data_IF_603875769106
#
_entry.id   IF_603875769106
#
_cell.length_a   1.000
_cell.length_b   1.000
_cell.length_c   1.000
_cell.angle_alpha   90.00
_cell.angle_beta   90.00
_cell.angle_gamma   90.00
#
_symmetry.space_group_name_H-M   'P 1'
#
loop_
_entity.id
_entity.type
_entity.pdbx_description
1 polymer ?
#
# COMPACT_ATOMS: atom_id res chain seq x y z
N UNK A 1 -14.11 1.54 -25.31
CA UNK A 1 -13.87 2.03 -24.65
C UNK A 1 -14.30 2.99 -23.58
N UNK A 2 -13.54 3.28 -22.42
CA UNK A 2 -14.05 4.10 -21.32
C UNK A 2 -13.41 5.49 -21.44
N UNK A 3 -14.15 6.62 -21.50
CA UNK A 3 -13.91 7.59 -21.59
C UNK A 3 -13.15 8.21 -20.19
N UNK A 4 -13.30 7.76 -19.24
CA UNK A 4 -12.49 7.94 -18.12
C UNK A 4 -13.17 6.47 -16.82
N UNK A 5 -12.01 6.49 -16.47
CA UNK A 5 -12.30 5.60 -14.99
C UNK A 5 -12.24 5.59 -13.87
N UNK A 6 -13.15 5.84 -12.77
CA UNK A 6 -12.88 6.00 -11.48
C UNK A 6 -13.27 5.28 -10.78
N UNK A 7 -12.22 5.07 -9.83
CA UNK A 7 -11.95 4.65 -8.12
C UNK A 7 -11.59 5.56 -7.14
N UNK A 8 -12.68 5.07 -6.12
CA UNK A 8 -13.06 5.87 -5.21
C UNK A 8 -13.07 4.77 -4.33
N UNK A 9 -12.49 3.89 -3.94
CA UNK A 9 -11.96 2.77 -2.67
C UNK A 9 -11.60 3.90 -1.35
N UNK A 10 -12.04 3.65 -0.02
CA UNK A 10 -11.80 4.37 0.85
C UNK A 10 -10.67 3.87 1.55
N UNK A 11 -9.59 2.60 0.84
CA UNK A 11 -8.38 1.45 1.04
C UNK A 11 -7.91 1.03 -0.22
N UNK A 12 -6.92 1.53 -0.60
CA UNK A 12 -6.24 1.01 -1.70
C UNK A 12 -4.97 0.47 -1.46
N UNK A 13 -4.23 -0.69 -1.38
CA UNK A 13 -2.55 -0.81 -1.51
C UNK A 13 -2.32 -0.25 -2.51
N UNK A 14 -2.40 -0.54 -4.10
CA UNK A 14 -1.98 -0.10 -4.64
C UNK A 14 -2.77 0.98 -6.14
N UNK A 15 -4.11 -0.27 -6.50
CA UNK A 15 -4.83 0.36 -7.36
C UNK A 15 -4.13 0.08 -8.87
N UNK A 16 -4.46 -1.13 -8.96
CA UNK A 16 -4.52 -1.86 -10.32
C UNK A 16 -5.02 -1.75 -11.47
N UNK A 17 -6.40 -1.16 -11.12
CA UNK A 17 -7.02 -1.32 -12.31
C UNK A 17 -6.80 0.31 -12.76
N UNK A 18 -6.16 1.40 -12.00
CA UNK A 18 -6.01 2.87 -12.23
C UNK A 18 -4.90 3.08 -13.04
N UNK A 19 -3.50 2.16 -12.43
CA UNK A 19 -2.32 2.09 -13.53
C UNK A 19 -2.56 1.04 -14.82
N UNK A 20 -3.63 0.40 -14.47
CA UNK A 20 -3.69 -0.41 -16.18
C UNK A 20 -4.90 1.08 -17.19
N UNK A 21 -5.93 1.27 -16.78
CA UNK A 21 -6.14 2.61 -17.18
C UNK A 21 -5.35 3.97 -17.94
N UNK A 22 -4.51 4.28 -16.88
CA UNK A 22 -3.56 5.42 -17.23
C UNK A 22 -2.47 4.90 -17.89
N UNK A 23 -2.05 3.65 -18.40
CA UNK A 23 -1.27 2.81 -19.33
C UNK A 23 -2.09 2.55 -20.72
N UNK A 24 -3.69 2.65 -20.38
CA UNK A 24 -4.13 2.79 -21.92
C UNK A 24 -4.77 3.97 -22.22
N UNK A 25 -4.20 5.27 -21.30
CA UNK A 25 -4.71 6.44 -22.24
C UNK A 25 -5.67 6.97 -21.39
N UNK A 26 -6.51 6.26 -20.80
CA UNK A 26 -7.65 6.94 -20.06
C UNK A 26 -7.28 7.76 -18.88
N UNK A 27 -7.92 8.50 -18.28
CA UNK A 27 -7.97 9.92 -17.63
C UNK A 27 -9.13 9.02 -16.47
N UNK A 28 -8.12 9.30 -15.29
CA UNK A 28 -9.40 8.84 -13.72
C UNK A 28 -9.55 9.91 -12.54
N UNK A 29 -10.71 9.20 -12.28
CA UNK A 29 -10.84 10.00 -10.74
C UNK A 29 -10.42 9.27 -9.72
N UNK A 30 -10.06 9.40 -8.93
CA UNK A 30 -9.72 8.61 -7.65
C UNK A 30 -9.29 9.24 -6.26
N UNK A 31 -10.10 8.45 -5.38
CA UNK A 31 -9.54 8.99 -3.97
C UNK A 31 -8.30 9.43 -3.42
N UNK A 32 -7.95 10.39 -2.61
CA UNK A 32 -6.53 10.68 -2.52
C UNK A 32 -6.04 9.48 -0.98
N UNK A 33 -5.86 8.66 -1.57
CA UNK A 33 -5.74 7.11 -0.27
C UNK A 33 -4.51 6.38 -0.94
N UNK A 34 -3.88 6.05 -0.35
CA UNK A 34 -3.11 4.91 -0.46
C UNK A 34 -2.06 5.06 -1.51
N UNK A 35 -2.19 4.25 -2.44
CA UNK A 35 -1.41 3.63 -3.78
C UNK A 35 -1.76 4.49 -5.13
N UNK A 36 -3.52 4.92 -4.70
CA UNK A 36 -4.12 5.80 -5.64
C UNK A 36 -3.31 7.04 -5.58
N UNK A 37 -2.71 7.78 -4.39
CA UNK A 37 -2.38 9.22 -4.67
C UNK A 37 -1.17 9.09 -5.24
N UNK A 38 -0.27 7.94 -5.53
CA UNK A 38 0.94 7.66 -5.97
C UNK A 38 1.11 7.72 -7.97
N UNK A 39 -0.41 7.20 -7.97
CA UNK A 39 -0.49 7.47 -9.62
C UNK A 39 -0.99 8.77 -10.16
N UNK A 40 -1.15 9.60 -9.34
CA UNK A 40 -1.49 11.05 -10.07
C UNK A 40 -0.80 11.74 -10.34
N UNK A 41 0.50 12.03 -9.80
CA UNK A 41 1.80 12.45 -10.46
C UNK A 41 1.63 13.79 -9.59
N UNK A 42 1.65 13.62 -8.00
CA UNK A 42 1.64 14.83 -7.19
C UNK A 42 3.02 15.86 -8.04
N UNK A 43 2.63 16.99 -7.41
CA UNK A 43 3.70 18.13 -7.56
C UNK A 43 3.92 18.46 -6.32
N UNK A 44 5.17 19.08 -5.81
CA UNK A 44 5.32 20.35 -4.63
C UNK A 44 4.78 21.15 -5.25
N UNK A 45 5.22 22.59 -4.17
CA UNK A 45 4.65 23.88 -4.38
C UNK A 45 6.22 24.66 -5.67
N UNK A 46 6.77 24.04 -5.62
CA UNK A 46 7.78 24.11 -6.98
C UNK A 46 7.84 23.56 -7.83
N UNK A 47 6.85 22.16 -8.14
CA UNK A 47 6.34 21.71 -9.44
C UNK A 47 7.03 20.68 -9.90
N UNK A 48 7.88 20.21 -8.72
CA UNK A 48 8.87 18.74 -8.65
C UNK A 48 8.06 17.50 -8.41
N UNK A 49 8.14 16.46 -9.02
CA UNK A 49 7.61 15.27 -8.41
C UNK A 49 7.55 14.67 -6.60
N UNK A 50 6.39 14.66 -6.05
CA UNK A 50 6.63 14.15 -4.98
C UNK A 50 6.76 13.19 -4.46
N UNK A 51 8.17 13.06 -3.80
CA UNK A 51 8.89 11.89 -3.16
C UNK A 51 8.13 10.83 -1.81
N UNK A 52 7.77 10.09 -2.68
CA UNK A 52 7.28 9.40 -1.44
C UNK A 52 8.02 8.38 -0.86
N UNK A 53 8.29 8.71 0.94
CA UNK A 53 8.86 8.45 2.07
C UNK A 53 8.44 7.05 2.58
N UNK A 54 8.88 6.36 3.46
CA UNK A 54 7.87 5.63 4.62
C UNK A 54 6.98 6.59 5.34
N UNK A 55 7.17 7.62 5.57
CA UNK A 55 6.83 8.25 6.80
C UNK A 55 5.65 9.44 5.74
N UNK A 56 5.79 8.73 4.98
CA UNK A 56 4.18 9.63 3.91
C UNK A 56 2.86 9.51 4.29
N UNK A 57 1.88 10.31 4.85
CA UNK A 57 1.28 10.01 5.07
C UNK A 57 0.29 8.67 4.16
N UNK A 58 -1.01 7.93 4.46
CA UNK A 58 -1.71 7.16 3.58
C UNK A 58 -3.04 8.09 2.70
N UNK A 59 -3.35 9.78 2.87
CA UNK A 59 -3.13 10.69 2.53
C UNK A 59 -2.35 11.51 2.63
N UNK A 60 -2.27 12.54 1.68
CA UNK A 60 -1.58 13.93 1.83
C UNK A 60 -2.45 15.03 2.27
N UNK A 61 -3.75 14.53 2.93
CA UNK A 61 -4.68 15.59 3.73
C UNK A 61 -4.70 17.00 2.92
N UNK A 62 -4.56 17.05 1.94
CA UNK A 62 -4.62 18.55 0.68
C UNK A 62 -2.89 19.39 0.81
N UNK A 63 -2.10 18.46 1.10
CA UNK A 63 -0.79 18.97 1.33
C UNK A 63 -0.14 19.16 -0.13
N UNK A 64 -0.04 18.37 -1.01
CA UNK A 64 -0.22 18.67 -2.60
C UNK A 64 -1.04 18.33 -3.43
N UNK A 65 -1.86 19.64 -3.88
CA UNK A 65 -2.45 20.13 -4.78
C UNK A 65 -2.67 19.57 -6.54
N UNK A 66 -0.86 20.23 -6.42
CA UNK A 66 -0.85 19.94 -7.88
C UNK A 66 -1.00 18.80 -8.07
N UNK A 67 -1.27 18.19 -9.64
CA UNK A 67 -1.16 16.95 -10.07
C UNK A 67 -1.14 16.57 -11.58
N UNK A 68 -1.23 15.73 -12.25
CA UNK A 68 -0.96 15.47 -13.70
C UNK A 68 -2.20 15.91 -13.94
N UNK A 69 -2.28 16.11 -15.38
CA UNK A 69 -3.48 16.18 -16.10
C UNK A 69 -4.52 15.37 -16.18
N UNK A 70 -3.88 14.12 -16.51
CA UNK A 70 -4.99 12.85 -16.78
C UNK A 70 -5.59 12.13 -15.67
N UNK A 71 -5.59 13.23 -13.97
CA UNK A 71 -6.11 12.84 -12.89
C UNK A 71 -6.94 13.60 -12.88
N UNK A 72 -8.32 13.66 -11.82
CA UNK A 72 -8.96 14.57 -10.58
C UNK A 72 -9.03 13.70 -9.43
N UNK A 73 -8.30 13.84 -8.87
CA UNK A 73 -8.17 13.55 -7.25
C UNK A 73 -9.56 13.93 -6.75
N UNK A 74 -10.33 13.44 -6.00
CA UNK A 74 -11.28 13.54 -4.80
C UNK A 74 -10.58 13.30 -3.68
N UNK A 75 -10.76 14.34 -2.64
CA UNK A 75 -10.20 14.50 -1.58
C UNK A 75 -11.10 13.69 -0.20
N UNK A 76 -10.24 13.02 0.52
CA UNK A 76 -11.20 12.16 1.50
C UNK A 76 -11.33 13.36 2.85
N UNK A 77 -12.57 13.28 3.04
CA UNK A 77 -13.29 14.19 4.17
C UNK A 77 -13.21 13.46 5.55
N UNK A 78 -13.54 12.39 5.63
CA UNK A 78 -13.59 11.66 6.54
C UNK A 78 -12.39 10.37 6.78
N UNK A 79 -11.69 10.01 8.54
CA UNK A 79 -11.39 8.91 7.86
C UNK A 79 -12.16 7.92 9.28
N UNK A 80 -11.96 6.95 8.85
CA UNK A 80 -12.60 5.65 10.13
C UNK A 80 -11.64 4.85 10.28
N UNK A 81 -11.55 4.50 11.75
CA UNK A 81 -10.96 3.33 11.65
C UNK A 81 -11.87 2.41 11.72
N UNK A 82 -11.59 1.06 10.79
CA UNK A 82 -11.94 -0.45 10.99
C UNK A 82 -10.78 -1.27 11.37
N UNK A 83 -11.59 -2.39 11.74
CA UNK A 83 -10.39 -3.63 11.95
C UNK A 83 -11.31 -4.91 12.55
N UNK A 84 -10.63 -5.80 12.33
CA UNK A 84 -11.03 -7.28 13.00
C UNK A 84 -9.79 -7.28 13.99
N UNK A 85 -9.99 -8.50 14.76
CA UNK A 85 -8.87 -9.05 16.08
C UNK A 85 -7.59 -9.27 15.10
N UNK A 86 -7.40 -9.58 13.64
CA UNK A 86 -5.95 -10.34 13.07
C UNK A 86 -5.96 -9.26 12.82
N UNK A 87 -6.61 -7.93 11.93
CA UNK A 87 -6.30 -6.80 11.25
C UNK A 87 -6.66 -4.89 12.41
N UNK A 88 -6.23 -5.54 12.94
CA UNK A 88 -6.62 -3.85 13.63
C UNK A 88 -6.30 -2.77 13.52
N UNK A 89 -6.79 -1.74 13.28
CA UNK A 89 -6.36 -0.32 12.93
C UNK A 89 -6.14 -0.48 12.01
N UNK A 90 -7.30 -0.33 10.83
CA UNK A 90 -7.26 -0.12 9.12
C UNK A 90 -8.41 1.15 9.48
N UNK A 91 -7.59 2.01 8.74
CA UNK A 91 -7.87 3.50 8.12
C UNK A 91 -8.50 3.38 6.51
N UNK A 92 -9.81 3.79 6.79
CA UNK A 92 -10.48 4.41 5.69
C UNK A 92 -11.15 5.47 5.11
N UNK A 93 -10.20 6.20 4.37
CA UNK A 93 -10.53 7.15 3.60
C UNK A 93 -11.86 7.73 3.26
N UNK A 94 -12.40 8.26 3.51
CA UNK A 94 -13.79 8.42 2.40
C UNK A 94 -14.23 10.16 1.96
N UNK A 95 -14.71 9.71 0.94
CA UNK A 95 -14.65 10.85 0.02
C UNK A 95 -15.99 11.38 -0.02
N UNK A 96 -16.50 12.30 -0.30
CA UNK A 96 -18.41 13.15 -0.39
C UNK A 96 -18.39 12.78 -1.98
N UNK A 97 -19.64 11.81 -1.88
CA UNK A 97 -20.31 11.70 -2.88
C UNK A 97 -20.32 12.97 -3.86
N UNK A 98 -20.72 14.20 -3.14
CA UNK A 98 -20.67 15.57 -4.26
C UNK A 98 -19.16 15.25 -5.17
N UNK A 99 -18.72 15.50 -4.47
CA UNK A 99 -17.01 15.41 -5.10
C UNK A 99 -16.34 14.83 -6.27
N UNK A 100 -17.30 13.67 -6.03
CA UNK A 100 -17.09 12.43 -7.61
C UNK A 100 -17.98 12.88 -7.81
N UNK A 101 -19.23 13.33 -8.04
CA UNK A 101 -19.76 13.91 -9.16
C UNK A 101 -19.71 15.11 -9.73
N UNK A 102 -18.39 16.03 -9.20
CA UNK A 102 -18.32 17.41 -9.61
C UNK A 102 -17.13 16.90 -10.33
N UNK A 103 -15.86 15.56 -9.97
CA UNK A 103 -15.39 15.29 -10.63
C UNK A 103 -15.58 14.54 -12.25
N UNK A 104 -17.01 13.85 -12.15
CA UNK A 104 -17.52 13.16 -13.21
C UNK A 104 -17.99 13.95 -14.23
N UNK A 105 -18.51 15.54 -13.72
CA UNK A 105 -18.98 16.64 -14.60
C UNK A 105 -17.84 17.53 -15.19
N UNK A 106 -16.56 17.37 -14.30
CA UNK A 106 -15.35 17.82 -15.01
C UNK A 106 -14.98 17.35 -16.18
N UNK A 107 -14.78 16.20 -16.00
CA UNK A 107 -14.44 15.28 -17.54
C UNK A 107 -15.59 15.30 -18.19
N UNK A 108 -16.86 15.10 -18.09
CA UNK A 108 -17.52 15.06 -19.03
C UNK A 108 -18.26 16.72 -20.21
N UNK A 109 -17.92 18.10 -19.39
CA UNK A 109 -17.51 19.22 -19.58
C UNK A 109 -16.70 19.39 -20.76
N UNK A 110 -14.98 18.96 -20.30
CA UNK A 110 -14.33 19.04 -20.83
C UNK A 110 -14.23 18.23 -22.58
N UNK A 111 -15.07 17.17 -22.30
CA UNK A 111 -15.54 16.44 -23.71
C UNK A 111 -14.09 15.49 -23.99
N UNK A 112 -14.80 14.52 -25.25
CA UNK A 112 -13.90 13.73 -25.48
C UNK A 112 -12.55 13.83 -26.01
N UNK A 113 -12.30 14.62 -26.87
CA UNK A 113 -10.87 14.98 -27.11
C UNK A 113 -9.51 15.65 -26.27
N UNK A 114 -10.33 16.32 -25.31
CA UNK A 114 -9.79 16.86 -24.18
C UNK A 114 -9.12 15.78 -23.02
N UNK A 115 -10.80 14.57 -23.21
CA UNK A 115 -9.83 13.71 -22.59
C UNK A 115 -9.03 12.75 -23.01
N UNK A 116 -9.24 12.40 -24.01
CA UNK A 116 -8.63 11.48 -25.10
C UNK A 116 -6.81 12.17 -24.95
N UNK A 117 -6.41 13.66 -24.73
CA UNK A 117 -5.33 14.22 -24.83
C UNK A 117 -5.11 14.11 -23.61
N UNK A 118 -5.63 14.17 -22.26
CA UNK A 118 -5.18 14.00 -21.30
C UNK A 118 -5.04 12.51 -20.50
N UNK A 119 -5.02 11.41 -21.15
CA UNK A 119 -5.36 10.28 -21.10
C UNK A 119 -4.00 9.98 -22.04
N UNK A 120 -3.81 10.31 -23.05
CA UNK A 120 -2.37 10.25 -23.81
C UNK A 120 -1.10 10.92 -22.82
N UNK A 121 -1.17 12.29 -22.22
CA UNK A 121 0.06 12.29 -21.16
C UNK A 121 0.04 11.86 -20.23
N UNK A 122 -1.44 10.79 -19.72
CA UNK A 122 -1.23 10.00 -18.53
C UNK A 122 -0.01 8.80 -19.16
N UNK A 123 -0.69 8.15 -19.93
CA UNK A 123 0.25 6.98 -20.84
C UNK A 123 1.51 7.24 -20.52
N UNK A 124 2.08 8.68 -21.10
CA UNK A 124 3.50 8.86 -21.40
C UNK A 124 3.96 9.41 -20.02
N UNK A 125 3.73 10.05 -18.80
CA UNK A 125 4.21 10.12 -17.49
C UNK A 125 4.07 8.12 -16.82
N UNK A 126 3.03 7.32 -17.41
CA UNK A 126 3.05 6.21 -16.47
C UNK A 126 4.65 6.00 -17.05
N UNK A 127 4.59 5.94 -18.26
CA UNK A 127 5.31 4.58 -19.30
C UNK A 127 6.81 5.08 -18.73
N UNK A 128 7.27 6.52 -18.49
CA UNK A 128 8.27 6.96 -18.36
C UNK A 128 8.53 7.49 -16.80
N UNK A 129 8.30 8.61 -15.80
CA UNK A 129 8.25 8.58 -15.40
C UNK A 129 7.44 8.21 -13.98
N UNK A 130 6.65 7.39 -13.95
CA UNK A 130 6.10 6.77 -13.43
C UNK A 130 6.27 5.17 -13.01
N UNK A 131 7.25 5.01 -14.28
CA UNK A 131 7.84 3.82 -13.84
C UNK A 131 7.00 2.68 -14.11
N UNK A 132 5.62 2.64 -14.70
CA UNK A 132 4.66 1.42 -14.92
C UNK A 132 5.24 1.06 -16.53
N UNK A 133 6.17 0.20 -16.29
CA UNK A 133 6.68 -0.19 -17.35
C UNK A 133 7.70 -1.74 -16.84
N UNK A 134 7.78 -2.51 -17.61
CA UNK A 134 8.24 -3.87 -17.49
C UNK A 134 10.23 -3.67 -17.44
N UNK A 135 10.39 -2.76 -17.67
CA UNK A 135 11.86 -2.92 -17.84
C UNK A 135 12.34 -2.18 -16.77
N UNK A 136 11.73 -0.76 -16.49
CA UNK A 136 12.03 -0.55 -15.47
C UNK A 136 11.76 -1.06 -13.64
N UNK A 137 10.36 -2.31 -13.97
CA UNK A 137 10.22 -2.59 -12.59
C UNK A 137 11.37 -3.87 -12.76
N UNK A 138 11.97 -4.47 -13.92
CA UNK A 138 12.89 -5.72 -13.44
C UNK A 138 14.45 -4.46 -13.39
N UNK A 139 14.60 -3.57 -13.54
CA UNK A 139 16.12 -2.95 -13.20
C UNK A 139 15.91 -2.43 -11.97
N UNK A 140 14.60 -2.10 -11.10
CA UNK A 140 14.12 -1.94 -9.69
C UNK A 140 14.20 -3.14 -8.66
N UNK A 141 14.12 -4.68 -9.17
CA UNK A 141 14.04 -5.27 -9.08
C UNK A 141 15.35 -6.31 -8.68
N UNK A 142 16.37 -6.10 -9.81
CA UNK A 142 17.50 -6.67 -9.88
C UNK A 142 18.44 -5.67 -8.94
N UNK A 143 18.44 -4.35 -8.80
CA UNK A 143 18.76 -3.76 -7.70
C UNK A 143 18.49 -3.89 -6.03
N UNK A 144 17.11 -4.04 -5.64
CA UNK A 144 16.53 -4.34 -4.99
C UNK A 144 17.07 -5.78 -4.50
N UNK A 145 17.05 -6.64 -5.23
CA UNK A 145 17.95 -7.97 -4.60
C UNK A 145 19.26 -7.86 -4.70
N UNK A 146 19.77 -7.09 -5.55
CA UNK A 146 21.41 -6.80 -4.94
C UNK A 146 22.30 -6.66 -3.78
N UNK A 147 21.10 -5.27 -3.16
CA UNK A 147 21.31 -4.76 -2.18
C UNK A 147 20.42 -5.48 -1.16
N UNK A 148 19.63 -6.65 -1.32
CA UNK A 148 19.77 -7.18 -0.29
C UNK A 148 20.05 -8.26 -0.16
N UNK A 149 21.38 -8.56 -0.77
CA UNK A 149 22.21 -10.06 -1.26
C UNK A 149 23.53 -9.24 -0.05
N UNK A 150 23.61 -7.97 -0.50
CA UNK A 150 25.00 -7.12 0.24
C UNK A 150 24.85 -7.13 1.52
N UNK A 151 23.53 -6.41 2.08
CA UNK A 151 22.95 -6.05 3.28
C UNK A 151 22.57 -7.14 4.37
N UNK A 152 21.59 -8.14 3.63
CA UNK A 152 21.19 -9.19 4.02
C UNK A 152 21.47 -9.75 5.38
N UNK A 153 21.49 -9.69 6.96
CA UNK A 153 22.05 -10.02 7.76
C UNK A 153 20.81 -11.17 8.53
N UNK A 154 21.26 -12.63 8.25
CA UNK A 154 20.32 -13.33 9.27
C UNK A 154 20.08 -13.10 10.25
N UNK A 155 18.43 -12.86 10.62
CA UNK A 155 18.03 -12.89 12.21
C UNK A 155 17.84 -13.81 12.87
N UNK A 156 18.68 -14.17 13.87
CA UNK A 156 18.18 -15.09 15.19
C UNK A 156 16.78 -15.65 14.64
N UNK A 157 15.96 -16.63 14.13
CA UNK A 157 14.53 -16.39 13.95
C UNK A 157 14.18 -16.92 15.66
N UNK A 158 14.56 -17.41 15.96
CA UNK A 158 13.88 -17.80 17.05
C UNK A 158 15.49 -18.83 18.44
N UNK A 159 15.09 -18.37 19.68
CA UNK A 159 16.10 -18.72 20.74
C UNK A 159 15.27 -19.69 21.13
N UNK A 160 16.13 -20.93 21.50
CA UNK A 160 15.17 -22.01 22.19
C UNK A 160 15.29 -21.81 23.91
N UNK A 161 14.60 -21.31 24.35
CA UNK A 161 15.01 -21.52 25.64
C UNK A 161 14.10 -22.17 26.76
N UNK A 162 14.96 -22.90 27.45
CA UNK A 162 14.39 -24.34 28.37
C UNK A 162 13.54 -23.16 29.44
N UNK A 163 12.28 -23.68 29.18
CA UNK A 163 11.19 -23.79 29.90
C UNK A 163 11.59 -23.80 31.34
N UNK A 164 12.04 -24.26 31.62
CA UNK A 164 12.92 -24.34 33.17
C UNK A 164 13.73 -23.04 33.73
N UNK A 165 14.08 -22.51 32.91
CA UNK A 165 15.18 -20.98 33.06
C UNK A 165 13.85 -20.29 33.71
N UNK A 166 12.94 -20.50 32.92
CA UNK A 166 11.36 -19.71 33.46
C UNK A 166 10.68 -19.78 34.19
N UNK A 167 10.26 -20.88 35.15
CA UNK A 167 9.98 -21.44 36.12
C UNK A 167 10.76 -20.70 37.28
N UNK A 168 10.30 -19.64 37.45
CA UNK A 168 10.98 -18.99 38.68
C UNK A 168 11.35 -17.58 38.78
N UNK A 169 11.17 -17.44 37.65
CA UNK A 169 11.67 -15.37 37.38
C UNK A 169 9.94 -14.93 37.15
N UNK A 170 9.85 -13.87 38.08
CA UNK A 170 8.51 -13.25 38.26
C UNK A 170 8.31 -12.49 36.57
N UNK A 171 7.05 -12.99 35.93
CA UNK A 171 6.53 -12.51 35.23
C UNK A 171 6.79 -10.96 34.75
N UNK A 172 6.87 -10.13 34.00
CA UNK A 172 7.10 -8.54 33.95
C UNK A 172 5.33 -8.72 34.55
N UNK A 173 5.30 -7.23 35.23
CA UNK A 173 4.46 -7.22 36.23
C UNK A 173 2.79 -6.45 35.39
N UNK A 174 3.41 -6.62 33.86
CA UNK A 174 2.64 -6.44 32.62
C UNK A 174 1.95 -7.63 31.48
N UNK A 175 2.59 -9.19 32.43
CA UNK A 175 1.52 -10.32 31.31
C UNK A 175 0.67 -10.56 32.39
N UNK A 176 -0.18 -10.18 31.26
CA UNK A 176 -1.49 -10.92 31.40
C UNK A 176 -1.71 -12.39 31.83
N UNK A 177 -1.50 -12.67 33.00
CA UNK A 177 -1.41 -14.13 34.09
C UNK A 177 -1.85 -15.06 33.12
N UNK A 178 -1.35 -15.43 32.18
CA UNK A 178 -2.13 -16.64 31.51
C UNK A 178 -0.35 -17.92 32.29
N UNK A 179 -0.91 -18.69 32.81
CA UNK A 179 -0.36 -19.99 33.23
C UNK A 179 -0.11 -20.06 31.67
N UNK A 180 1.09 -20.48 31.39
CA UNK A 180 1.58 -21.53 29.73
C UNK A 180 1.59 -22.95 30.43
N UNK A 181 0.67 -23.75 29.99
CA UNK A 181 0.81 -25.13 30.27
C UNK A 181 2.27 -25.74 30.18
N UNK A 182 2.99 -26.31 30.80
CA UNK A 182 4.01 -27.38 30.37
C UNK A 182 4.30 -27.88 29.04
N UNK A 183 4.38 -27.93 28.36
CA UNK A 183 4.23 -28.29 27.31
C UNK A 183 5.48 -29.74 27.20
N UNK A 184 5.09 -30.97 27.70
CA UNK A 184 5.62 -31.93 27.64
C UNK A 184 6.31 -32.36 25.93
N UNK A 185 7.26 -31.84 25.66
CA UNK A 185 7.49 -31.96 23.91
C UNK A 185 8.33 -33.19 24.07
N UNK A 186 8.54 -34.51 24.74
CA UNK A 186 8.64 -35.42 24.58
C UNK A 186 7.68 -36.64 24.21
N UNK A 187 6.79 -36.05 24.63
CA UNK A 187 5.20 -36.74 25.06
C UNK A 187 4.57 -36.26 23.60
N UNK A 188 4.39 -35.01 23.49
CA UNK A 188 3.79 -34.50 21.94
C UNK A 188 4.94 -35.20 20.52
N UNK A 189 5.89 -35.29 20.71
CA UNK A 189 7.21 -35.87 19.75
C UNK A 189 6.16 -37.55 19.55
N UNK A 190 6.53 -38.11 20.57
CA UNK A 190 5.43 -39.85 20.81
C UNK A 190 4.50 -39.67 19.82
N UNK A 191 3.56 -38.80 20.43
CA UNK A 191 2.09 -38.95 19.67
C UNK A 191 1.79 -38.82 18.51
N UNK A 192 2.25 -37.12 17.99
CA UNK A 192 2.77 -36.80 16.87
C UNK A 192 3.38 -37.71 15.61
N UNK A 193 4.31 -38.60 15.97
CA UNK A 193 4.88 -39.91 15.33
C UNK A 193 6.33 -39.05 14.60
N UNK A 194 6.69 -37.87 15.08
CA UNK A 194 7.78 -37.48 14.26
C UNK A 194 8.90 -37.58 15.07
N UNK A 195 9.80 -38.65 13.86
CA UNK A 195 11.64 -39.39 14.30
C UNK A 195 12.18 -37.78 14.14
N UNK A 196 12.81 -38.37 15.24
CA UNK A 196 13.90 -36.85 15.53
C UNK A 196 14.84 -36.86 13.42
N UNK A 197 14.55 -35.43 12.99
CA UNK A 197 15.37 -34.91 11.85
C UNK A 197 16.65 -34.08 12.67
N UNK A 198 17.30 -34.91 13.32
CA UNK A 198 18.67 -34.60 14.54
C UNK A 198 19.54 -35.52 13.80
N UNK A 199 20.23 -35.68 12.62
CA UNK A 199 21.49 -36.39 13.24
C UNK A 199 22.21 -35.79 11.88
#
# INVERSE_FOLDING_TARGET
MSDVTINVSSNEGFGLSVAESIVSGTPVIVNVTGGLQDQIGQLDDNGKPVEFSRDFGSNNVKKYTKHGVWAKPVWPVTRVVQGSPPTPYIFDDLCKWEDVAEAMMYWYVLGKEKCESCGAEGRRWALNEGGLNHKNLAEQFIKAMDFTLENFTPRSRFSLHDSSEYIGNKMPENSMGFEIPKIDVEKMRKEVGMKSILT
#
